data_IF_441739978413
#
_entry.id   IF_441739978413
#
_cell.length_a   1.000
_cell.length_b   1.000
_cell.length_c   1.000
_cell.angle_alpha   90.00
_cell.angle_beta   90.00
_cell.angle_gamma   90.00
#
_symmetry.space_group_name_H-M   'P 1'
#
loop_
_entity.id
_entity.type
_entity.pdbx_description
1 polymer ?
#
# COMPACT_ATOMS: atom_id res chain seq x y z
N UNK A 1 -17.40 -7.20 -9.80
CA UNK A 1 -17.35 -8.22 -11.60
C UNK A 1 -17.07 -9.25 -11.05
N UNK A 2 -17.51 -10.70 -10.83
CA UNK A 2 -16.96 -12.15 -10.45
C UNK A 2 -17.18 -13.48 -12.17
N UNK A 3 -17.71 -12.30 -12.96
CA UNK A 3 -17.75 -13.27 -14.33
C UNK A 3 -16.62 -13.83 -15.10
N UNK A 4 -15.35 -13.86 -14.30
CA UNK A 4 -13.83 -13.48 -15.39
C UNK A 4 -13.28 -14.47 -14.75
N UNK A 5 -13.62 -15.40 -13.31
CA UNK A 5 -13.10 -16.82 -12.70
C UNK A 5 -13.86 -17.87 -12.89
N UNK A 6 -15.11 -18.13 -13.98
CA UNK A 6 -15.92 -19.14 -14.40
C UNK A 6 -15.54 -19.85 -15.56
N UNK A 7 -15.04 -18.61 -16.37
CA UNK A 7 -14.86 -19.21 -17.76
C UNK A 7 -13.54 -19.52 -18.21
N UNK A 8 -12.49 -19.53 -16.94
CA UNK A 8 -11.17 -20.38 -17.22
C UNK A 8 -11.12 -21.92 -16.73
N UNK A 9 -12.51 -22.31 -15.99
CA UNK A 9 -12.80 -23.66 -16.02
C UNK A 9 -12.95 -24.26 -17.34
N UNK A 10 -13.20 -24.04 -18.51
CA UNK A 10 -13.90 -24.56 -19.63
C UNK A 10 -12.57 -24.56 -20.53
N UNK A 11 -11.17 -24.15 -20.15
CA UNK A 11 -9.77 -24.09 -21.68
C UNK A 11 -9.48 -25.24 -21.42
N UNK A 12 -9.55 -26.18 -20.28
CA UNK A 12 -8.73 -27.26 -20.46
C UNK A 12 -6.98 -26.80 -19.95
N UNK A 13 -6.53 -25.50 -20.19
CA UNK A 13 -5.54 -24.66 -19.55
C UNK A 13 -5.37 -25.12 -18.39
N UNK A 14 -4.52 -26.01 -18.04
CA UNK A 14 -3.79 -26.75 -16.46
C UNK A 14 -2.86 -25.32 -15.96
N UNK A 15 -3.29 -24.19 -15.66
CA UNK A 15 -2.42 -23.35 -14.77
C UNK A 15 -1.44 -24.77 -14.32
N UNK A 16 -0.11 -24.33 -14.58
CA UNK A 16 1.08 -24.98 -14.28
C UNK A 16 0.51 -24.86 -11.82
N UNK A 17 0.81 -26.60 -11.42
CA UNK A 17 0.85 -26.18 -9.92
C UNK A 17 1.85 -25.70 -9.57
N UNK A 18 1.88 -24.34 -9.45
CA UNK A 18 2.48 -23.41 -8.39
C UNK A 18 2.24 -23.46 -6.86
N UNK A 19 3.52 -24.14 -6.25
CA UNK A 19 3.18 -24.01 -4.86
C UNK A 19 2.48 -22.79 -3.94
N UNK A 20 1.43 -22.88 -3.37
CA UNK A 20 1.63 -21.60 -2.32
C UNK A 20 2.44 -20.73 -1.80
N UNK A 21 2.33 -19.24 -2.51
CA UNK A 21 3.00 -18.10 -2.34
C UNK A 21 3.04 -18.18 -0.56
N UNK A 22 4.63 -17.78 0.02
CA UNK A 22 4.57 -17.40 1.23
C UNK A 22 3.84 -16.06 2.03
N UNK A 23 3.13 -15.19 1.23
CA UNK A 23 2.12 -14.58 1.92
C UNK A 23 0.72 -15.63 2.23
N UNK A 24 0.31 -15.98 1.20
CA UNK A 24 -0.53 -16.70 1.16
C UNK A 24 -0.76 -17.99 2.62
N UNK A 25 0.31 -18.30 2.31
CA UNK A 25 0.41 -19.33 4.00
C UNK A 25 0.86 -18.72 5.28
N UNK A 26 1.26 -16.98 4.95
CA UNK A 26 0.91 -16.32 6.30
C UNK A 26 -0.10 -15.66 6.26
N UNK A 27 -1.11 -15.40 5.51
CA UNK A 27 -2.37 -15.55 5.58
C UNK A 27 -3.31 -16.67 6.23
N UNK A 28 -2.88 -17.39 5.61
CA UNK A 28 -3.49 -18.50 6.13
C UNK A 28 -3.69 -19.09 7.61
N UNK A 29 -2.44 -19.17 7.92
CA UNK A 29 -2.26 -19.18 9.33
C UNK A 29 -2.69 -17.92 10.62
N UNK A 30 -2.37 -17.00 9.86
CA UNK A 30 -3.75 -15.60 10.92
C UNK A 30 -5.06 -16.22 10.30
N UNK A 31 -5.44 -16.32 9.40
CA UNK A 31 -7.12 -16.84 9.58
C UNK A 31 -7.20 -18.22 10.44
N UNK A 32 -6.16 -19.23 10.48
CA UNK A 32 -6.34 -20.50 11.38
C UNK A 32 -6.75 -19.68 13.07
N UNK A 33 -5.67 -18.73 13.36
CA UNK A 33 -5.49 -18.12 14.68
C UNK A 33 -6.41 -17.58 15.05
N UNK A 34 -7.11 -16.63 14.23
CA UNK A 34 -8.48 -16.44 14.59
C UNK A 34 -9.79 -17.37 14.31
N UNK A 35 -9.62 -18.74 14.14
CA UNK A 35 -10.70 -19.28 14.28
C UNK A 35 -11.12 -19.76 13.07
N UNK A 36 -10.65 -19.57 11.44
CA UNK A 36 -11.13 -20.16 10.73
C UNK A 36 -11.13 -21.77 11.02
N UNK A 37 -12.04 -22.36 10.34
CA UNK A 37 -12.58 -23.53 9.92
C UNK A 37 -11.79 -24.09 9.02
N UNK A 38 -11.97 -25.86 8.98
CA UNK A 38 -10.51 -26.53 8.57
C UNK A 38 -9.50 -26.23 8.29
N UNK A 39 -9.12 -25.84 9.22
CA UNK A 39 -7.34 -25.51 9.62
C UNK A 39 -6.48 -26.35 9.35
N UNK A 40 -7.19 -28.08 9.66
CA UNK A 40 -6.45 -29.29 8.74
C UNK A 40 -6.16 -29.50 7.67
N UNK A 41 -6.81 -28.94 6.68
CA UNK A 41 -6.88 -28.71 5.59
C UNK A 41 -5.60 -28.02 4.56
N UNK A 42 -4.84 -26.64 5.23
CA UNK A 42 -3.84 -26.18 4.85
C UNK A 42 -2.63 -26.81 5.10
N UNK A 43 -1.64 -26.86 4.22
CA UNK A 43 -0.43 -27.60 4.63
C UNK A 43 0.98 -26.94 3.72
N UNK A 44 2.16 -27.05 4.18
CA UNK A 44 3.29 -26.95 3.07
C UNK A 44 2.98 -27.48 1.82
N UNK A 45 2.68 -26.57 1.09
CA UNK A 45 3.01 -27.60 -0.61
C UNK A 45 1.41 -27.74 -1.31
N UNK A 46 0.62 -27.28 -0.23
CA UNK A 46 -1.03 -27.20 -1.04
C UNK A 46 -0.41 -26.28 -2.34
N UNK A 47 -1.04 -26.28 -3.39
CA UNK A 47 -1.44 -25.38 -4.33
C UNK A 47 -1.53 -24.01 -4.31
N UNK A 48 -1.15 -23.36 -5.38
CA UNK A 48 -1.69 -22.03 -5.03
C UNK A 48 -2.81 -21.61 -5.20
N UNK A 49 -3.48 -22.10 -6.40
CA UNK A 49 -5.26 -21.98 -6.68
C UNK A 49 -5.97 -23.05 -5.58
N UNK A 50 -5.43 -24.55 -4.53
CA UNK A 50 -6.20 -24.73 -3.77
C UNK A 50 -6.23 -23.60 -2.33
N UNK A 51 -5.15 -23.61 -1.85
CA UNK A 51 -5.13 -22.25 -1.36
C UNK A 51 -5.59 -21.07 -1.19
N UNK A 52 -5.88 -20.25 -2.57
CA UNK A 52 -6.84 -19.08 -2.88
C UNK A 52 -7.80 -19.49 -2.63
N UNK A 53 -8.70 -20.54 -3.03
CA UNK A 53 -10.53 -21.18 -2.67
C UNK A 53 -10.36 -21.63 -1.13
N UNK A 54 -9.37 -21.86 -0.37
CA UNK A 54 -9.50 -22.32 1.28
C UNK A 54 -9.35 -21.14 1.60
N UNK A 55 -8.24 -19.79 1.10
CA UNK A 55 -8.72 -18.45 2.23
C UNK A 55 -9.98 -17.81 1.61
N UNK A 56 -10.78 -18.36 0.39
CA UNK A 56 -11.80 -17.42 0.66
C UNK A 56 -12.70 -18.25 1.20
N UNK A 57 -12.83 -18.96 1.57
CA UNK A 57 -13.92 -20.05 2.20
C UNK A 57 -13.52 -19.84 3.82
N UNK A 58 -12.25 -19.49 4.28
CA UNK A 58 -11.95 -19.40 5.46
C UNK A 58 -12.12 -17.85 5.91
N UNK A 59 -12.02 -16.88 5.20
CA UNK A 59 -12.51 -15.40 5.13
C UNK A 59 -14.13 -15.09 5.42
N UNK A 60 -14.95 -15.90 4.69
CA UNK A 60 -16.52 -15.76 5.19
C UNK A 60 -16.77 -16.17 6.73
N UNK A 61 -15.96 -17.19 7.02
CA UNK A 61 -16.36 -18.04 8.54
C UNK A 61 -15.81 -16.76 9.30
N UNK A 62 -14.70 -16.62 9.20
CA UNK A 62 -14.07 -16.08 10.21
C UNK A 62 -14.40 -14.07 10.88
N UNK A 63 -15.03 -13.85 9.73
CA UNK A 63 -15.74 -12.60 9.89
C UNK A 63 -14.77 -11.29 9.63
N UNK A 64 -13.35 -11.77 9.78
CA UNK A 64 -12.43 -11.08 9.13
C UNK A 64 -12.58 -10.53 7.70
N UNK A 65 -13.23 -9.09 8.03
CA UNK A 65 -13.68 -8.45 6.77
C UNK A 65 -12.36 -7.63 6.23
N UNK A 66 -11.91 -8.63 5.15
CA UNK A 66 -10.77 -7.98 4.47
C UNK A 66 -11.39 -7.39 3.20
N UNK A 67 -11.34 -5.56 3.64
CA UNK A 67 -12.31 -4.27 3.22
C UNK A 67 -13.72 -5.17 2.60
N UNK A 68 -14.79 -5.24 3.27
CA UNK A 68 -15.99 -5.17 2.76
C UNK A 68 -16.08 -5.41 1.05
N UNK A 69 -16.26 -5.95 0.00
CA UNK A 69 -16.28 -5.77 -1.44
C UNK A 69 -16.99 -4.01 -1.33
N UNK A 70 -16.64 -2.80 -1.37
CA UNK A 70 -16.96 -1.74 -1.90
C UNK A 70 -18.54 -2.15 -2.04
N UNK A 71 -20.21 -1.50 -1.59
CA UNK A 71 -21.13 -1.96 -2.44
C UNK A 71 -21.28 -1.42 -3.95
N UNK A 72 -21.85 -2.71 -4.68
CA UNK A 72 -22.02 -2.09 -5.92
C UNK A 72 -22.29 -0.78 -6.26
N UNK A 73 -23.30 -0.21 -5.51
CA UNK A 73 -23.84 1.43 -5.43
C UNK A 73 -22.31 2.42 -5.53
N UNK A 74 -21.39 2.04 -4.76
CA UNK A 74 -19.84 3.04 -4.33
C UNK A 74 -19.51 2.67 -5.64
N UNK A 75 -19.67 1.32 -6.31
CA UNK A 75 -18.31 1.34 -7.12
C UNK A 75 -19.02 1.70 -8.70
N UNK A 76 -20.16 1.91 -8.79
CA UNK A 76 -21.07 2.51 -9.57
C UNK A 76 -20.93 4.17 -10.18
N UNK A 77 -20.36 4.89 -9.16
CA UNK A 77 -20.53 6.48 -8.68
C UNK A 77 -19.50 6.74 -9.55
N UNK A 78 -19.51 7.97 -10.05
CA UNK A 78 -18.25 8.85 -10.51
C UNK A 78 -17.57 8.60 -9.97
N UNK A 79 -16.00 8.91 -10.33
CA UNK A 79 -14.82 8.42 -9.73
C UNK A 79 -14.30 10.45 -9.12
N UNK A 80 -14.13 10.55 -7.80
CA UNK A 80 -13.92 11.69 -7.16
C UNK A 80 -12.44 12.04 -7.92
N UNK A 81 -11.99 13.59 -8.09
CA UNK A 81 -11.37 13.84 -8.48
C UNK A 81 -9.72 13.84 -7.86
N UNK A 82 -9.59 13.14 -7.02
CA UNK A 82 -8.38 12.99 -5.72
C UNK A 82 -8.29 11.03 -6.08
N UNK A 83 -9.16 10.44 -6.72
CA UNK A 83 -9.07 9.03 -7.28
C UNK A 83 -8.29 9.52 -8.46
N UNK A 84 -8.62 9.99 -9.59
CA UNK A 84 -8.14 10.68 -10.74
C UNK A 84 -7.19 11.08 -10.84
N UNK A 85 -6.42 11.73 -9.82
CA UNK A 85 -5.45 12.53 -9.77
C UNK A 85 -4.53 11.33 -9.52
N UNK A 86 -4.56 10.50 -8.59
CA UNK A 86 -3.81 9.39 -8.03
C UNK A 86 -3.66 7.83 -8.97
N UNK A 87 -4.59 8.39 -9.77
CA UNK A 87 -4.61 7.14 -10.99
C UNK A 87 -3.31 7.96 -12.30
N UNK A 88 -3.56 9.02 -12.26
CA UNK A 88 -2.83 9.84 -13.58
C UNK A 88 -1.37 9.59 -13.07
N UNK A 89 -1.12 9.74 -11.51
CA UNK A 89 0.55 9.50 -11.26
C UNK A 89 0.94 8.38 -10.84
N UNK A 90 0.26 6.95 -10.87
CA UNK A 90 0.06 5.80 -10.73
C UNK A 90 0.61 5.38 -12.60
N UNK A 91 -0.30 5.87 -12.90
CA UNK A 91 0.12 6.35 -14.73
C UNK A 91 1.31 6.38 -15.20
N UNK A 92 1.60 7.63 -15.23
CA UNK A 92 3.38 8.32 -15.11
C UNK A 92 4.17 7.76 -14.56
N UNK A 93 4.42 6.85 -13.36
CA UNK A 93 4.91 6.17 -12.98
C UNK A 93 5.39 4.76 -13.55
N UNK A 94 4.29 4.15 -14.20
CA UNK A 94 4.34 3.12 -14.84
C UNK A 94 4.52 2.75 -16.11
N UNK A 95 4.19 4.39 -16.80
CA UNK A 95 4.20 4.34 -18.20
C UNK A 95 2.98 3.79 -19.00
N UNK A 96 1.62 3.20 -18.26
CA UNK A 96 0.42 3.65 -19.22
C UNK A 96 -0.34 4.07 -19.50
N UNK A 97 -1.45 4.12 -20.64
CA UNK A 97 -2.25 4.87 -20.75
C UNK A 97 -3.28 4.65 -19.54
N UNK A 98 -4.40 5.47 -20.01
CA UNK A 98 -5.66 5.60 -19.08
C UNK A 98 -6.46 5.20 -20.03
N UNK A 99 -7.09 4.03 -19.66
CA UNK A 99 -8.16 3.37 -20.59
C UNK A 99 -9.90 4.08 -20.39
N UNK A 100 -10.20 4.65 -19.56
CA UNK A 100 -11.18 5.13 -19.47
C UNK A 100 -10.99 6.48 -20.02
N UNK A 101 -12.35 6.95 -20.19
CA UNK A 101 -12.40 8.70 -20.15
C UNK A 101 -12.98 9.37 -18.89
N UNK A 102 -12.35 10.09 -18.33
CA UNK A 102 -12.16 10.70 -16.98
C UNK A 102 -13.40 11.59 -16.94
N UNK A 103 -13.97 12.10 -17.79
CA UNK A 103 -15.00 13.03 -17.30
C UNK A 103 -16.28 11.94 -17.03
N UNK A 104 -16.17 10.75 -17.53
CA UNK A 104 -17.53 9.89 -16.89
C UNK A 104 -17.19 8.25 -16.43
N UNK A 105 -16.13 8.26 -15.91
CA UNK A 105 -15.29 7.56 -15.27
C UNK A 105 -15.99 7.04 -13.64
N UNK A 106 -16.00 5.54 -13.96
CA UNK A 106 -16.70 5.20 -12.42
C UNK A 106 -15.33 4.83 -11.43
N UNK A 107 -15.60 4.66 -10.24
CA UNK A 107 -14.94 4.15 -9.18
C UNK A 107 -14.28 3.15 -9.45
N UNK A 108 -15.34 1.84 -9.96
CA UNK A 108 -14.44 0.27 -10.66
C UNK A 108 -13.21 0.94 -11.34
N UNK A 109 -13.59 1.53 -12.47
CA UNK A 109 -12.85 1.77 -13.63
C UNK A 109 -11.57 2.64 -13.18
N UNK A 110 -11.69 3.28 -12.18
CA UNK A 110 -9.63 3.53 -11.66
C UNK A 110 -9.49 2.79 -10.66
N UNK A 111 -10.30 2.11 -9.97
CA UNK A 111 -10.33 1.26 -8.78
C UNK A 111 -9.48 -0.02 -9.80
N UNK A 112 -9.78 -0.40 -10.92
CA UNK A 112 -9.37 -1.94 -11.84
C UNK A 112 -7.82 -1.10 -12.61
N UNK A 113 -7.70 0.02 -12.98
CA UNK A 113 -6.48 0.32 -13.60
C UNK A 113 -5.20 0.71 -12.58
N UNK A 114 -6.11 1.41 -11.22
CA UNK A 114 -4.92 1.39 -10.07
C UNK A 114 -3.81 0.22 -10.17
N UNK A 115 -5.30 -1.05 -9.50
CA UNK A 115 -4.35 -2.55 -9.90
C UNK A 115 -3.33 -2.92 -11.19
N UNK A 116 -3.93 -2.33 -12.10
CA UNK A 116 -3.14 -2.47 -13.15
C UNK A 116 -2.09 -2.12 -12.91
N UNK A 117 -1.32 -0.59 -12.93
CA UNK A 117 -0.76 0.22 -12.54
C UNK A 117 0.08 -0.22 -11.56
N UNK A 118 -0.13 -1.12 -10.40
CA UNK A 118 0.68 -1.49 -9.43
C UNK A 118 1.01 -2.57 -9.62
N UNK A 119 0.53 -4.02 -10.05
CA UNK A 119 1.20 -4.69 -10.80
C UNK A 119 2.54 -4.36 -11.60
N UNK A 120 2.36 -3.50 -12.80
CA UNK A 120 3.33 -3.55 -13.78
C UNK A 120 4.56 -2.39 -12.95
N UNK A 121 4.35 -1.62 -11.67
CA UNK A 121 5.30 -1.35 -11.15
C UNK A 121 6.17 -2.60 -10.36
N UNK A 122 5.50 -3.20 -9.97
CA UNK A 122 6.23 -4.94 -9.61
C UNK A 122 6.82 -5.21 -10.59
N UNK A 123 6.37 -5.57 -11.66
CA UNK A 123 7.07 -6.07 -12.46
C UNK A 123 8.24 -5.37 -12.94
N UNK A 124 7.94 -3.85 -13.05
CA UNK A 124 9.78 -2.89 -12.77
C UNK A 124 10.65 -2.80 -11.83
N UNK A 125 10.18 -3.50 -10.87
CA UNK A 125 10.94 -3.71 -9.51
C UNK A 125 10.84 -2.33 -8.89
N UNK A 126 9.84 -1.54 -9.14
CA UNK A 126 9.72 -0.39 -8.65
C UNK A 126 8.93 -0.83 -7.35
N UNK A 127 8.73 0.73 -6.28
CA UNK A 127 7.69 0.22 -5.01
C UNK A 127 6.04 0.21 -6.14
N UNK A 128 5.52 -0.36 -5.54
CA UNK A 128 3.81 -0.28 -5.88
C UNK A 128 3.09 0.74 -5.48
N UNK A 129 4.00 1.59 -4.11
CA UNK A 129 2.91 2.98 -3.56
C UNK A 129 3.62 4.15 -3.84
N UNK A 130 3.48 4.73 -4.77
CA UNK A 130 4.35 6.01 -5.03
C UNK A 130 3.34 6.87 -4.14
N UNK A 131 3.86 7.56 -3.38
CA UNK A 131 3.27 8.59 -3.03
C UNK A 131 3.54 10.03 -3.13
N UNK A 132 1.89 10.09 -3.74
CA UNK A 132 1.80 11.19 -4.75
C UNK A 132 1.81 12.30 -3.21
N UNK A 133 1.74 12.13 -2.00
CA UNK A 133 1.75 13.05 -1.13
C UNK A 133 2.45 14.45 -1.35
N UNK A 134 2.30 15.42 -1.34
CA UNK A 134 3.65 16.57 -1.20
C UNK A 134 4.76 15.71 -0.09
N UNK A 135 5.87 17.04 -0.26
CA UNK A 135 7.08 16.47 0.96
C UNK A 135 6.42 16.87 2.14
N UNK A 136 6.63 16.35 3.06
CA UNK A 136 6.40 16.26 3.98
C UNK A 136 7.59 17.35 4.80
N UNK A 137 7.26 18.63 5.87
CA UNK A 137 7.64 19.66 6.06
C UNK A 137 9.01 19.16 6.54
N UNK A 138 8.91 17.87 7.43
CA UNK A 138 10.33 17.43 7.70
C UNK A 138 11.12 16.50 6.99
N UNK A 139 10.72 16.25 5.89
CA UNK A 139 11.37 16.12 5.15
C UNK A 139 12.37 17.31 4.01
N UNK A 140 12.21 18.35 3.72
CA UNK A 140 12.47 19.55 3.77
C UNK A 140 13.12 19.94 4.19
N UNK A 141 13.26 20.27 6.00
CA UNK A 141 13.90 21.02 6.44
C UNK A 141 15.12 19.53 6.87
N UNK A 142 15.07 18.32 6.64
CA UNK A 142 16.16 17.46 6.41
C UNK A 142 17.05 17.49 5.04
N UNK A 143 16.14 17.93 4.47
CA UNK A 143 16.80 18.46 2.86
C UNK A 143 17.57 19.78 2.86
N UNK A 144 17.18 20.17 3.82
CA UNK A 144 17.68 21.74 3.19
C UNK A 144 19.19 22.02 4.48
N UNK A 145 18.92 20.98 5.89
CA UNK A 145 20.17 20.49 6.43
C UNK A 145 21.59 20.11 5.60
N UNK A 146 20.91 19.49 5.03
CA UNK A 146 21.87 18.60 4.33
C UNK A 146 22.24 19.36 2.81
N UNK A 147 22.15 20.30 2.78
CA UNK A 147 22.30 21.95 1.80
C UNK A 147 21.41 21.47 0.48
N UNK A 148 20.63 20.86 0.45
CA UNK A 148 20.03 20.18 -0.97
C UNK A 148 18.28 20.99 -0.95
N UNK A 149 18.32 22.18 -1.90
CA UNK A 149 16.92 22.63 -2.50
C UNK A 149 16.54 21.41 -3.42
N UNK A 150 14.85 20.99 -2.81
CA UNK A 150 14.46 20.40 -4.19
C UNK A 150 12.99 21.84 -4.83
N UNK A 151 12.77 21.30 -5.87
CA UNK A 151 12.10 22.08 -6.77
C UNK A 151 10.83 22.32 -5.95
N UNK A 152 10.18 23.63 -6.71
CA UNK A 152 8.37 23.61 -5.68
C UNK A 152 7.64 22.53 -6.29
N UNK A 153 7.01 21.89 -6.28
CA UNK A 153 6.01 20.83 -6.51
C UNK A 153 6.56 19.36 -5.80
N UNK A 154 8.22 19.29 -5.75
CA UNK A 154 8.37 17.97 -5.80
C UNK A 154 7.47 17.06 -4.58
N UNK A 155 7.80 15.99 -4.56
CA UNK A 155 6.68 14.69 -4.45
C UNK A 155 7.45 13.87 -3.30
N UNK A 156 6.76 13.67 -2.20
CA UNK A 156 7.23 12.74 -1.04
C UNK A 156 8.20 11.79 -1.70
N UNK A 157 7.92 10.82 -2.67
CA UNK A 157 8.93 9.76 -3.14
C UNK A 157 10.52 10.86 -3.86
N UNK A 158 10.17 11.61 -4.41
CA UNK A 158 11.88 12.41 -4.87
C UNK A 158 12.68 12.74 -3.78
N UNK A 159 12.06 13.08 -2.55
CA UNK A 159 12.80 13.87 -1.55
C UNK A 159 13.17 12.27 -0.64
N UNK A 160 12.12 11.40 -0.58
CA UNK A 160 12.78 10.22 0.18
C UNK A 160 14.39 9.62 -0.89
N UNK A 161 14.22 9.60 -1.98
CA UNK A 161 15.26 8.92 -3.03
C UNK A 161 16.18 9.53 -2.44
N UNK A 162 16.26 11.32 -2.54
CA UNK A 162 17.19 12.20 -2.17
C UNK A 162 17.64 12.09 -1.11
N UNK A 163 17.09 11.97 0.08
CA UNK A 163 17.85 11.69 1.47
C UNK A 163 18.31 10.12 1.35
N UNK A 164 17.99 9.27 0.92
CA UNK A 164 18.88 7.91 0.64
C UNK A 164 20.24 8.32 -0.33
N UNK A 165 19.83 9.01 -1.25
CA UNK A 165 21.22 9.28 -1.99
C UNK A 165 22.21 9.63 -1.14
N UNK A 166 21.74 10.68 -0.26
CA UNK A 166 22.53 11.32 0.90
C UNK A 166 23.43 10.65 1.68
N UNK A 167 22.56 9.74 2.27
CA UNK A 167 22.84 8.93 3.67
C UNK A 167 23.25 7.73 2.83
N UNK A 168 23.58 7.42 1.56
CA UNK A 168 24.41 6.21 1.24
C UNK A 168 25.95 6.71 1.83
N UNK A 169 26.69 5.91 2.25
CA UNK A 169 27.78 6.67 2.92
C UNK A 169 28.82 6.42 1.90
N UNK A 170 29.27 7.32 1.49
CA UNK A 170 30.41 7.41 0.53
C UNK A 170 31.21 5.88 0.18
N UNK A 171 30.16 4.93 -0.56
CA UNK A 171 31.17 3.79 -0.60
C UNK A 171 32.91 3.51 -1.43
N UNK A 172 33.12 5.18 -2.37
CA UNK A 172 34.38 5.55 -2.65
C UNK A 172 35.30 5.89 -1.67
N UNK A 173 34.80 6.59 -0.44
CA UNK A 173 35.71 6.94 0.58
C UNK A 173 36.36 5.79 1.51
N UNK A 174 35.27 4.03 1.72
CA UNK A 174 36.64 3.35 2.02
C UNK A 174 37.31 2.67 0.93
N UNK A 175 38.52 3.32 0.85
CA UNK A 175 39.73 3.08 0.42
C UNK A 175 39.52 1.23 0.52
N UNK A 176 40.51 0.63 -0.21
CA UNK A 176 41.01 -0.82 0.39
C UNK A 176 41.85 -0.74 1.10
N UNK A 177 41.51 -1.05 2.70
CA UNK A 177 42.31 -1.00 3.77
C UNK A 177 43.24 -2.16 3.11
N UNK A 178 44.38 -2.16 3.07
CA UNK A 178 45.45 -3.12 3.17
C UNK A 178 45.61 -3.57 4.35
N UNK A 179 45.10 -5.18 3.95
CA UNK A 179 45.28 -6.46 4.91
C UNK A 179 46.24 -6.61 4.99
N UNK A 180 47.27 -5.83 5.69
CA UNK A 180 48.52 -5.93 6.15
C UNK A 180 48.63 -7.19 7.03
N UNK A 181 49.53 -7.93 6.19
CA UNK A 181 49.30 -9.62 6.56
C UNK A 181 49.61 -9.49 8.37
N UNK A 182 48.69 -9.87 9.40
CA UNK A 182 48.86 -10.26 10.59
C UNK A 182 48.56 -11.99 10.77
N UNK A 183 49.57 -12.47 10.61
CA UNK A 183 49.66 -13.86 10.86
C UNK A 183 49.30 -14.29 12.23
N UNK A 184 48.05 -14.61 12.23
CA UNK A 184 47.80 -15.18 13.82
C UNK A 184 48.03 -16.64 13.49
N UNK A 185 49.24 -17.47 13.96
CA UNK A 185 49.73 -18.88 14.52
C UNK A 185 48.24 -19.15 15.24
N UNK A 186 47.99 -20.30 15.17
CA UNK A 186 47.63 -21.15 16.13
C UNK A 186 48.19 -21.73 17.04
N UNK A 187 48.07 -20.84 18.36
CA UNK A 187 48.99 -21.67 19.34
C UNK A 187 47.84 -22.48 20.53
N UNK A 188 47.98 -23.48 20.51
CA UNK A 188 47.36 -24.31 21.62
C UNK A 188 47.26 -23.45 23.09
N UNK A 189 46.27 -23.52 23.56
CA UNK A 189 45.75 -23.55 25.35
C UNK A 189 44.65 -24.05 25.49
N UNK A 190 44.52 -25.46 25.75
CA UNK A 190 43.62 -25.94 26.81
C UNK A 190 43.49 -24.94 28.03
N UNK A 191 42.08 -24.39 28.36
CA UNK A 191 41.96 -23.79 29.92
C UNK A 191 40.29 -24.18 29.25
N UNK A 192 40.02 -25.15 30.32
CA UNK A 192 38.65 -25.68 31.53
C UNK A 192 38.49 -24.33 32.45
N UNK A 193 37.32 -24.18 32.27
CA UNK A 193 36.30 -24.35 33.38
C UNK A 193 36.03 -22.56 33.90
N UNK A 194 35.16 -22.60 34.80
CA UNK A 194 34.23 -21.64 35.14
C UNK A 194 33.18 -20.44 34.81
N UNK A 195 32.10 -20.44 34.79
CA UNK A 195 30.87 -19.74 35.58
C UNK A 195 31.36 -18.03 35.25
N UNK A 196 30.46 -17.22 34.74
CA UNK A 196 29.42 -16.50 35.72
C UNK A 196 28.50 -16.12 34.73
N UNK A 197 27.15 -16.28 35.07
CA UNK A 197 26.16 -16.07 35.19
C UNK A 197 25.68 -14.38 35.15
N UNK A 198 26.02 -12.94 34.77
CA UNK A 198 25.35 -12.24 35.27
C UNK A 198 23.55 -11.92 35.39
N UNK A 199 23.21 -12.29 36.57
CA UNK A 199 21.82 -11.50 36.95
C UNK A 199 21.45 -10.21 36.69
N UNK A 200 20.57 -10.10 35.71
CA UNK A 200 20.30 -8.69 34.99
C UNK A 200 18.88 -8.03 35.48
N UNK A 201 19.37 -7.31 36.95
CA UNK A 201 18.13 -6.80 37.74
C UNK A 201 17.39 -6.47 36.87
N UNK A 202 15.79 -6.43 36.54
CA UNK A 202 15.01 -6.03 35.98
C UNK A 202 14.61 -4.85 36.84
N UNK A 203 14.87 -3.41 36.38
CA UNK A 203 14.05 -2.33 37.28
C UNK A 203 12.44 -2.30 36.69
N UNK A 204 11.66 -2.85 37.35
CA UNK A 204 10.26 -2.43 37.18
C UNK A 204 9.73 -0.86 37.30
N UNK A 205 10.20 -0.07 36.06
CA UNK A 205 9.97 1.67 36.22
C UNK A 205 8.56 1.30 35.78
N UNK A 206 7.55 1.08 36.86
CA UNK A 206 6.86 1.81 37.50
C UNK A 206 5.83 3.15 36.52
N UNK A 207 5.16 3.05 35.54
CA UNK A 207 4.41 4.10 35.39
C UNK A 207 3.24 4.82 35.52
N UNK A 208 3.24 5.49 36.45
CA UNK A 208 2.16 6.07 36.59
C UNK A 208 0.93 6.87 35.62
N UNK A 209 0.07 6.22 36.25
CA UNK A 209 -1.50 5.93 35.48
C UNK A 209 -2.14 7.60 35.77
N UNK A 210 -1.71 8.56 34.58
CA UNK A 210 -2.53 9.84 34.96
C UNK A 210 -3.86 9.62 34.70
N UNK A 211 -4.41 9.82 35.60
CA UNK A 211 -5.85 10.32 35.45
C UNK A 211 -6.33 11.15 34.10
N UNK A 212 -7.71 10.47 33.21
CA UNK A 212 -7.93 11.29 31.98
C UNK A 212 -8.95 12.23 32.67
N UNK A 213 -9.14 13.31 33.18
CA UNK A 213 -9.99 14.10 33.50
C UNK A 213 -11.28 13.64 32.35
N UNK A 214 -12.43 13.69 32.69
CA UNK A 214 -13.60 13.98 32.48
C UNK A 214 -13.81 15.62 31.73
N UNK A 215 -13.90 15.68 30.49
CA UNK A 215 -14.30 17.03 29.71
C UNK A 215 -15.95 16.74 29.85
N UNK A 216 -16.56 17.03 29.95
CA UNK A 216 -18.46 17.28 30.28
C UNK A 216 -18.09 18.45 29.53
N UNK A 217 -18.40 19.04 28.60
CA UNK A 217 -18.47 18.85 27.06
C UNK A 217 -19.52 19.28 26.34
N UNK A 218 -20.51 20.25 26.76
CA UNK A 218 -21.59 21.08 25.65
C UNK A 218 -21.99 20.77 24.86
N UNK A 219 -23.67 19.93 24.95
CA UNK A 219 -24.78 20.36 23.82
C UNK A 219 -24.45 21.67 23.03
N UNK A 220 -24.57 21.41 21.81
CA UNK A 220 -24.24 22.54 20.47
C UNK A 220 -25.95 22.48 19.79
N UNK A 221 -26.44 23.45 20.09
CA UNK A 221 -27.41 23.96 19.17
C UNK A 221 -27.83 23.16 17.91
N UNK A 222 -28.56 22.79 17.38
CA UNK A 222 -28.63 22.99 16.05
C UNK A 222 -29.05 23.97 15.34
N UNK A 223 -27.93 24.90 14.17
CA UNK A 223 -28.05 25.84 13.46
C UNK A 223 -28.75 25.47 11.92
N UNK A 224 -29.82 24.93 11.82
CA UNK A 224 -30.68 24.97 10.58
C UNK A 224 -30.20 26.02 9.90
N UNK A 225 -29.25 25.53 8.78
CA UNK A 225 -28.63 27.12 7.88
C UNK A 225 -30.31 26.61 6.73
N UNK A 226 -31.32 27.30 6.43
CA UNK A 226 -32.23 27.29 5.06
C UNK A 226 -31.17 27.87 3.68
N UNK A 227 -30.71 26.95 2.85
CA UNK A 227 -30.44 27.46 2.15
C UNK A 227 -31.30 27.51 1.14
N UNK A 228 -31.82 28.69 0.50
CA UNK A 228 -32.47 29.73 -0.60
C UNK A 228 -31.81 29.23 -1.90
N UNK A 229 -32.02 27.96 -2.28
CA UNK A 229 -32.22 27.37 -3.69
C UNK A 229 -32.34 28.59 -5.12
N UNK A 230 -31.53 29.54 -5.43
CA UNK A 230 -31.91 30.43 -6.23
C UNK A 230 -31.64 29.39 -7.84
N UNK A 231 -33.08 29.17 -8.24
CA UNK A 231 -33.09 28.42 -9.58
C UNK A 231 -32.66 29.50 -10.54
N UNK A 232 -31.76 30.20 -11.42
CA UNK A 232 -31.43 30.31 -12.21
C UNK A 232 -31.48 29.17 -13.27
N UNK A 233 -32.79 29.46 -13.92
CA UNK A 233 -33.11 28.62 -15.15
C UNK A 233 -32.21 29.58 -16.18
N UNK A 234 -31.17 29.15 -16.92
CA UNK A 234 -30.53 29.58 -18.06
C UNK A 234 -31.51 28.43 -19.32
N UNK A 235 -32.09 29.31 -20.25
CA UNK A 235 -32.80 29.06 -21.49
C UNK A 235 -31.42 28.14 -22.78
N UNK A 236 -31.75 27.03 -22.92
CA UNK A 236 -30.79 26.24 -24.32
C UNK A 236 -31.58 27.80 -25.80
N UNK A 237 -30.23 28.02 -25.30
CA UNK A 237 -30.46 28.67 -27.14
C UNK A 237 -29.76 27.63 -27.99
N UNK A 238 -30.68 26.94 -28.80
CA UNK A 238 -31.05 26.49 -30.55
C UNK A 238 -30.19 27.03 -31.14
N UNK A 239 -28.63 27.70 -31.58
CA UNK A 239 -28.40 27.74 -32.85
C UNK A 239 -28.55 26.80 -33.86
N UNK A 240 -29.24 26.82 -34.93
CA UNK A 240 -29.28 26.07 -35.68
C UNK A 240 -28.82 26.72 -37.42
N UNK A 241 -27.11 26.12 -37.23
CA UNK A 241 -26.44 26.29 -38.54
C UNK A 241 -27.04 25.07 -39.97
N UNK A 242 -27.59 25.45 -40.35
CA UNK A 242 -28.10 25.09 -41.76
C UNK A 242 -26.56 25.02 -42.25
N UNK A 243 -26.43 23.20 -43.17
CA UNK A 243 -25.56 23.48 -44.31
C UNK A 243 -26.03 23.36 -45.60
N UNK A 244 -25.66 24.08 -46.73
CA UNK A 244 -26.15 23.95 -47.77
C UNK A 244 -25.54 23.39 -48.55
N UNK A 245 -26.24 21.67 -49.06
CA UNK A 245 -25.61 21.41 -50.66
C UNK A 245 -24.90 20.95 -51.52
N UNK A 246 -24.46 21.03 -51.84
CA UNK A 246 -23.18 21.08 -53.74
C UNK A 246 -23.56 19.56 -53.50
#
# INVERSE_FOLDING_TARGET
MFFAAQTLRETGIELPDLPASKGQIKLAQHLIQNGAPKAEEVHEGMARGEMDVWIVEANKNVGLRLRDPLPPTVMNMKATDPHLQHARDLAASSGLEIPYNEAHATYEDVASFVRCCRRELVRLAKPPKVSTERVSNRQRDKLEVLGVTLPEGATWAEAHERILELNKPDAAAAGPGETDGVTLTPADEEVEDAQVVPEREVVEESTEVGAIEEIEGAESEEESVEVKAAVESEEPTEESTNSPAV
#
